data_IF_095938954273
#
_entry.id   IF_095938954273
#
_cell.length_a   1.000
_cell.length_b   1.000
_cell.length_c   1.000
_cell.angle_alpha   90.00
_cell.angle_beta   90.00
_cell.angle_gamma   90.00
#
_symmetry.space_group_name_H-M   'P 1'
#
loop_
_entity.id
_entity.type
_entity.pdbx_description
1 polymer ?
#
# COMPACT_ATOMS: atom_id res chain seq x y z
N UNK A 1 8.28 -21.52 -4.52
CA UNK A 1 7.41 -20.90 -5.15
C UNK A 1 7.30 -19.66 -4.71
N UNK A 2 6.60 -18.18 -5.23
CA UNK A 2 6.86 -16.94 -5.31
C UNK A 2 5.68 -16.89 -4.47
N UNK A 3 5.55 -16.31 -3.22
CA UNK A 3 4.76 -16.43 -2.36
C UNK A 3 4.10 -14.91 -1.88
N UNK A 4 3.59 -14.61 -2.96
CA UNK A 4 2.81 -13.20 -3.21
C UNK A 4 2.06 -13.38 -4.19
N UNK A 5 1.75 -14.59 -5.30
CA UNK A 5 1.37 -14.25 -6.33
C UNK A 5 -0.13 -13.76 -6.32
N UNK A 6 -0.77 -14.63 -5.37
CA UNK A 6 -2.29 -14.18 -4.30
C UNK A 6 -2.76 -12.61 -4.65
N UNK A 7 -1.87 -11.79 -4.34
CA UNK A 7 -1.93 -10.45 -4.30
C UNK A 7 -2.03 -9.65 -5.87
N UNK A 8 -2.04 -10.71 -7.14
CA UNK A 8 -2.28 -10.28 -8.59
C UNK A 8 -3.70 -10.22 -8.62
N UNK A 9 -4.26 -11.01 -7.73
CA UNK A 9 -5.82 -10.86 -7.87
C UNK A 9 -6.38 -9.49 -7.69
N UNK A 10 -5.69 -8.48 -6.92
CA UNK A 10 -6.07 -7.29 -6.70
C UNK A 10 -5.55 -5.96 -7.41
N UNK A 11 -5.19 -6.39 -8.81
CA UNK A 11 -4.55 -5.88 -9.68
C UNK A 11 -5.75 -5.25 -10.20
N UNK A 12 -7.05 -5.64 -10.56
CA UNK A 12 -8.04 -5.20 -11.50
C UNK A 12 -9.00 -4.31 -10.73
N UNK A 13 -8.83 -4.60 -9.46
CA UNK A 13 -9.41 -3.96 -7.96
C UNK A 13 -8.50 -2.50 -7.69
N UNK A 14 -7.55 -2.38 -7.65
CA UNK A 14 -6.68 -1.19 -7.85
C UNK A 14 -6.63 -0.52 -9.07
N UNK A 15 -6.79 -1.21 -10.23
CA UNK A 15 -6.73 -0.45 -11.27
C UNK A 15 -8.60 0.68 -11.45
N UNK A 16 -9.63 0.34 -11.23
CA UNK A 16 -10.54 1.13 -11.14
C UNK A 16 -10.95 1.54 -9.51
N UNK A 17 -10.88 1.56 -8.60
CA UNK A 17 -11.34 2.11 -7.02
C UNK A 17 -10.72 3.56 -6.91
N UNK A 18 -11.31 4.05 -6.64
CA UNK A 18 -11.08 5.42 -6.33
C UNK A 18 -11.09 5.20 -4.93
N UNK A 19 -10.78 7.01 -4.36
CA UNK A 19 -10.40 7.22 -3.02
C UNK A 19 -12.21 7.18 -2.07
N UNK A 20 -13.08 7.72 -3.06
CA UNK A 20 -14.16 7.74 -1.97
C UNK A 20 -15.16 6.18 -2.44
N UNK A 21 -14.57 5.27 -2.95
CA UNK A 21 -14.99 3.96 -2.81
C UNK A 21 -14.24 3.06 -2.07
N UNK A 22 -13.04 3.23 -1.53
CA UNK A 22 -11.78 2.52 -0.78
C UNK A 22 -12.44 3.17 0.82
N UNK A 23 -12.31 4.13 1.07
CA UNK A 23 -12.48 5.35 2.21
C UNK A 23 -13.53 5.84 2.71
N UNK A 24 -14.20 5.69 3.29
CA UNK A 24 -15.34 6.61 4.47
C UNK A 24 -14.34 7.14 5.39
N UNK A 25 -14.61 8.63 5.77
CA UNK A 25 -14.43 9.26 6.92
C UNK A 25 -15.43 9.10 8.01
N UNK A 26 -14.79 8.67 9.56
CA UNK A 26 -16.80 8.71 10.13
C UNK A 26 -15.98 9.46 11.38
N UNK A 27 -16.77 9.75 12.43
CA UNK A 27 -16.62 10.26 13.75
C UNK A 27 -16.04 11.72 12.88
N UNK A 28 -15.26 12.89 13.86
CA UNK A 28 -15.75 14.20 13.62
C UNK A 28 -16.80 15.03 13.82
N UNK A 29 -17.86 14.38 14.51
CA UNK A 29 -19.36 15.02 14.92
C UNK A 29 -19.33 14.96 16.11
N UNK A 30 -20.31 16.58 16.35
CA UNK A 30 -20.32 17.31 17.98
C UNK A 30 -21.33 15.96 18.39
N UNK A 31 -20.78 15.65 19.74
CA UNK A 31 -21.78 14.49 20.44
C UNK A 31 -22.58 15.65 21.20
N UNK A 32 -23.84 15.17 21.95
CA UNK A 32 -25.00 16.11 22.90
C UNK A 32 -24.17 16.70 23.70
N UNK A 33 -23.10 16.34 24.25
CA UNK A 33 -22.23 16.53 25.86
C UNK A 33 -21.09 17.48 25.09
N UNK A 34 -21.07 18.27 24.30
CA UNK A 34 -19.99 18.92 24.11
C UNK A 34 -18.70 18.03 23.71
N UNK A 35 -18.41 16.67 23.73
CA UNK A 35 -17.15 16.20 23.23
C UNK A 35 -17.58 15.49 21.56
N UNK A 36 -16.40 15.79 21.02
CA UNK A 36 -16.06 15.77 19.61
C UNK A 36 -14.83 14.27 19.60
N UNK A 37 -15.56 13.51 18.96
CA UNK A 37 -14.72 12.34 18.32
C UNK A 37 -14.12 12.89 17.29
N UNK A 38 -12.50 12.30 17.26
CA UNK A 38 -12.16 12.34 15.89
C UNK A 38 -12.51 11.61 15.00
N UNK A 39 -11.88 12.69 13.65
CA UNK A 39 -12.34 11.66 12.58
C UNK A 39 -11.48 10.68 12.17
N UNK A 40 -11.55 9.27 11.78
CA UNK A 40 -11.00 8.28 11.43
C UNK A 40 -11.70 7.44 10.19
N UNK A 41 -10.66 7.11 9.14
CA UNK A 41 -10.75 6.63 8.06
C UNK A 41 -11.30 5.24 8.06
N UNK A 42 -12.64 4.85 7.36
CA UNK A 42 -13.03 3.38 7.51
C UNK A 42 -13.09 3.12 5.92
N UNK A 43 -11.82 1.60 6.12
CA UNK A 43 -11.78 1.31 4.54
C UNK A 43 -12.95 0.34 4.12
N UNK A 44 -12.83 -0.21 2.81
CA UNK A 44 -13.97 -1.28 2.64
C UNK A 44 -13.10 -2.43 2.85
N UNK A 45 -14.27 -3.56 2.83
CA UNK A 45 -13.52 -5.13 3.13
C UNK A 45 -12.30 -5.65 1.96
N UNK A 46 -12.81 -4.88 0.95
CA UNK A 46 -11.68 -5.60 -0.13
C UNK A 46 -10.38 -5.16 0.13
N UNK A 47 -10.33 -4.12 0.39
CA UNK A 47 -9.28 -3.12 0.72
C UNK A 47 -8.16 -3.98 1.55
N UNK A 48 -9.03 -3.96 3.09
CA UNK A 48 -9.13 -4.55 4.26
C UNK A 48 -8.04 -6.30 3.99
N UNK A 49 -8.95 -7.40 3.39
CA UNK A 49 -8.52 -8.00 3.17
C UNK A 49 -7.33 -8.15 1.98
N UNK A 50 -6.97 -7.05 1.48
CA UNK A 50 -5.34 -7.20 0.24
C UNK A 50 -4.49 -6.86 1.19
N UNK A 51 -4.61 -5.71 2.68
CA UNK A 51 -3.51 -5.15 3.66
C UNK A 51 -3.53 -7.40 4.46
N UNK A 52 -4.50 -7.54 4.90
CA UNK A 52 -4.14 -9.02 5.40
C UNK A 52 -3.64 -10.30 4.79
N UNK A 53 -4.08 -9.49 3.47
CA UNK A 53 -3.37 -11.06 2.55
C UNK A 53 -1.49 -10.28 2.31
N UNK A 54 -1.32 -9.29 2.22
CA UNK A 54 0.15 -8.70 2.29
C UNK A 54 1.03 -9.30 3.36
N UNK A 55 0.04 -9.38 4.97
CA UNK A 55 0.65 -9.17 6.11
C UNK A 55 0.89 -10.81 6.18
N UNK A 56 -0.09 -11.69 5.71
CA UNK A 56 -0.19 -13.12 5.30
C UNK A 56 1.38 -13.78 4.17
N UNK A 57 1.91 -12.92 3.95
CA UNK A 57 2.92 -13.53 3.01
C UNK A 57 3.71 -12.54 3.14
N UNK A 58 5.69 -13.35 2.54
CA UNK A 58 6.68 -12.72 2.93
C UNK A 58 7.00 -12.10 2.38
N UNK A 59 6.18 -10.94 1.74
CA UNK A 59 6.52 -10.03 0.72
C UNK A 59 6.49 -8.83 1.76
N UNK A 60 6.81 -8.29 2.85
CA UNK A 60 7.00 -7.39 3.36
C UNK A 60 8.61 -7.25 3.67
N UNK A 61 9.11 -6.42 3.58
CA UNK A 61 10.54 -5.95 4.03
C UNK A 61 11.38 -5.14 5.59
N UNK A 62 11.31 -6.98 6.46
CA UNK A 62 11.36 -5.98 7.71
C UNK A 62 12.64 -5.18 8.20
N UNK A 63 13.36 -4.75 7.02
CA UNK A 63 14.43 -3.83 7.30
C UNK A 63 14.15 -2.77 6.03
N UNK A 64 12.87 -2.73 5.93
CA UNK A 64 12.74 -1.46 4.86
C UNK A 64 13.08 0.07 4.86
N UNK A 65 13.36 0.42 6.24
CA UNK A 65 14.13 1.61 6.22
C UNK A 65 16.17 1.51 6.00
N UNK A 66 16.28 0.46 6.16
CA UNK A 66 18.35 0.60 5.85
C UNK A 66 17.95 -0.17 4.52
N UNK A 67 16.99 -0.77 3.63
CA UNK A 67 16.53 -0.80 2.12
C UNK A 67 16.74 0.80 1.51
N UNK A 68 15.51 1.53 1.82
CA UNK A 68 15.45 2.51 1.54
C UNK A 68 16.76 3.70 1.28
N UNK A 69 17.54 3.99 2.99
CA UNK A 69 18.54 4.35 2.83
C UNK A 69 19.80 3.75 2.13
N UNK A 70 19.84 2.45 1.45
CA UNK A 70 21.06 1.97 0.88
C UNK A 70 20.37 2.79 -0.81
N UNK A 71 19.46 2.79 -1.41
CA UNK A 71 19.02 3.78 -2.12
C UNK A 71 19.07 4.72 -2.26
N UNK A 72 19.26 5.79 -1.26
CA UNK A 72 19.31 7.17 -1.33
C UNK A 72 17.85 7.84 -0.98
N UNK A 73 17.42 7.03 -0.37
CA UNK A 73 15.41 7.40 -0.61
C UNK A 73 14.81 7.45 0.69
N UNK A 74 14.25 8.85 1.04
CA UNK A 74 13.31 9.01 1.76
C UNK A 74 11.82 8.47 2.02
N UNK A 75 11.14 8.18 3.04
CA UNK A 75 10.46 7.87 3.32
C UNK A 75 9.33 8.94 2.91
N UNK A 76 9.04 9.22 1.59
CA UNK A 76 8.76 10.71 1.07
C UNK A 76 7.69 10.18 -0.09
N UNK A 77 6.78 11.13 -0.80
CA UNK A 77 6.24 11.13 -2.08
C UNK A 77 7.44 10.49 -3.39
N UNK A 78 8.50 11.07 -2.99
CA UNK A 78 9.18 10.44 -4.42
C UNK A 78 9.52 8.84 -4.54
N UNK A 79 9.07 8.32 -3.44
CA UNK A 79 9.16 7.15 -3.49
C UNK A 79 7.91 6.33 -4.94
N UNK A 80 6.74 7.35 -4.88
CA UNK A 80 5.84 7.03 -6.26
C UNK A 80 6.66 7.09 -7.72
N UNK A 81 7.76 7.74 -7.72
CA UNK A 81 8.69 8.24 -8.65
C UNK A 81 9.61 7.18 -9.54
N UNK A 82 9.62 6.01 -8.67
CA UNK A 82 10.67 4.84 -8.26
C UNK A 82 10.48 3.37 -8.77
N UNK A 83 8.88 3.66 -8.74
CA UNK A 83 8.52 2.45 -8.73
C UNK A 83 8.62 1.38 -9.96
N UNK A 84 8.25 1.83 -10.91
CA UNK A 84 8.41 1.08 -12.31
C UNK A 84 9.81 0.75 -12.50
N UNK A 85 10.54 1.49 -11.95
CA UNK A 85 12.00 0.84 -11.95
C UNK A 85 12.51 -0.05 -10.77
N UNK A 86 12.34 0.16 -9.76
CA UNK A 86 12.62 -0.65 -8.49
C UNK A 86 12.58 -1.87 -9.03
N UNK A 87 13.74 -2.87 -8.02
CA UNK A 87 13.99 -4.09 -8.57
C UNK A 87 13.17 -5.19 -7.27
N UNK A 88 13.50 -5.72 -6.96
CA UNK A 88 12.55 -6.78 -6.14
C UNK A 88 12.29 -6.01 -4.45
N UNK A 89 13.67 -6.02 -4.30
CA UNK A 89 13.97 -5.29 -2.91
C UNK A 89 13.36 -4.33 -2.59
N UNK A 90 13.36 -3.14 -3.52
CA UNK A 90 12.75 -1.59 -3.35
C UNK A 90 11.79 -1.85 -3.35
N UNK A 91 10.98 -2.84 -4.55
CA UNK A 91 9.51 -3.24 -4.95
C UNK A 91 8.76 -3.03 -3.58
N UNK A 92 9.49 -4.60 -2.42
CA UNK A 92 9.33 -4.74 -1.19
C UNK A 92 9.10 -3.17 -0.21
N UNK A 93 10.48 -2.71 0.34
CA UNK A 93 10.90 -1.76 0.87
C UNK A 93 9.33 -0.98 1.10
N UNK A 94 8.94 -0.20 -0.55
CA UNK A 94 7.89 0.71 -0.54
C UNK A 94 6.53 0.41 -0.42
N UNK A 95 6.10 -1.24 -0.79
CA UNK A 95 4.95 -2.05 -0.05
C UNK A 95 4.92 -1.63 1.38
N UNK A 96 5.78 -2.10 1.77
CA UNK A 96 5.87 -1.94 3.24
C UNK A 96 5.93 -0.83 4.02
N UNK A 97 6.30 1.06 3.24
CA UNK A 97 6.57 1.79 3.88
C UNK A 97 4.98 2.02 3.39
N UNK A 98 4.24 1.56 2.91
CA UNK A 98 2.87 2.37 2.70
C UNK A 98 1.54 1.47 3.41
N UNK A 99 1.78 0.28 3.85
CA UNK A 99 1.09 -0.56 4.52
C UNK A 99 1.28 -0.48 6.04
N UNK A 100 2.39 0.33 6.60
CA UNK A 100 3.09 0.13 7.71
C UNK A 100 2.60 1.67 8.37
N UNK A 101 2.52 2.89 7.11
CA UNK A 101 2.88 4.14 7.21
C UNK A 101 1.40 4.85 7.96
N UNK A 102 -0.03 4.00 7.41
CA UNK A 102 -1.47 4.29 8.06
C UNK A 102 -1.36 4.22 9.31
N UNK A 103 -0.16 3.83 10.43
CA UNK A 103 -0.42 3.64 11.48
C UNK A 103 -0.06 4.80 12.00
N UNK A 104 0.56 6.10 11.51
CA UNK A 104 1.06 7.44 11.65
C UNK A 104 0.30 8.43 10.61
N UNK A 105 -0.41 8.13 9.96
CA UNK A 105 -1.06 9.10 8.96
C UNK A 105 -2.20 8.42 8.50
N UNK A 106 -3.51 8.57 9.21
CA UNK A 106 -4.93 8.43 9.05
C UNK A 106 -4.97 8.72 7.50
N UNK A 107 -5.60 7.91 6.62
CA UNK A 107 -5.92 8.10 4.97
C UNK A 107 -4.86 7.86 4.47
N UNK A 108 -3.57 7.68 4.73
CA UNK A 108 -2.32 7.56 3.83
C UNK A 108 -2.70 6.23 3.11
N UNK A 109 -3.52 5.32 2.80
CA UNK A 109 -3.92 4.20 2.22
C UNK A 109 -4.95 4.66 1.28
N UNK A 110 -5.59 5.96 1.73
CA UNK A 110 -7.39 6.13 0.45
C UNK A 110 -6.41 7.17 -0.54
N UNK A 111 -4.92 7.86 -0.08
CA UNK A 111 -4.09 8.79 -0.68
C UNK A 111 -3.45 7.67 -1.62
N UNK A 112 -3.06 6.64 -1.44
CA UNK A 112 -1.79 5.50 -2.00
C UNK A 112 -2.98 4.98 -3.53
N UNK A 113 -4.48 4.45 -2.77
CA UNK A 113 -5.21 4.32 -3.81
C UNK A 113 -5.71 5.28 -4.77
N UNK A 114 -5.51 6.39 -4.95
CA UNK A 114 -6.00 7.86 -5.59
C UNK A 114 -4.89 7.87 -6.71
N UNK A 115 -3.83 7.54 -5.38
CA UNK A 115 -2.08 8.03 -6.77
C UNK A 115 -2.16 6.92 -7.46
N UNK A 116 -2.72 5.65 -7.04
CA UNK A 116 -2.44 4.25 -7.88
C UNK A 116 -1.26 3.86 -7.52
N UNK A 117 -0.86 4.07 -5.90
CA UNK A 117 0.53 3.33 -5.62
C UNK A 117 0.39 1.84 -5.45
N UNK A 118 -0.45 1.56 -5.09
CA UNK A 118 -0.85 0.07 -4.75
C UNK A 118 -0.83 -0.48 -5.98
N UNK A 119 -1.29 -0.13 -7.16
CA UNK A 119 -1.29 -0.61 -8.37
C UNK A 119 -0.38 -0.69 -9.13
N UNK A 120 0.40 0.34 -8.98
CA UNK A 120 1.43 0.14 -9.43
C UNK A 120 2.86 -0.68 -8.87
N UNK A 121 2.47 -0.60 -7.93
CA UNK A 121 3.76 -1.91 -6.91
C UNK A 121 3.19 -2.88 -7.11
N UNK A 122 1.54 -3.31 -7.48
CA UNK A 122 1.69 -4.90 -8.31
C UNK A 122 1.98 -5.44 -9.19
N UNK A 123 1.83 -4.46 -10.46
CA UNK A 123 2.23 -4.37 -11.32
C UNK A 123 3.45 -4.58 -11.30
N UNK A 124 4.63 -3.92 -10.83
CA UNK A 124 5.74 -4.39 -10.59
C UNK A 124 6.76 -5.68 -10.27
N UNK A 125 5.80 -5.93 -9.22
CA UNK A 125 5.73 -7.11 -8.45
C UNK A 125 5.48 -8.33 -9.32
N UNK A 126 4.64 -8.57 -10.22
CA UNK A 126 3.91 -9.09 -11.19
C UNK A 126 5.17 -9.10 -12.74
N UNK A 127 5.02 -7.89 -12.56
CA UNK A 127 6.39 -8.26 -14.17
C UNK A 127 7.98 -8.29 -13.25
N UNK A 128 8.42 -8.38 -12.49
CA UNK A 128 9.20 -9.27 -12.16
C UNK A 128 9.76 -10.41 -11.56
N UNK A 129 8.24 -11.26 -11.13
CA UNK A 129 7.70 -12.64 -11.35
C UNK A 129 7.86 -13.08 -12.61
N UNK A 130 7.31 -12.60 -13.70
CA UNK A 130 7.17 -13.10 -14.85
C UNK A 130 8.72 -13.28 -15.56
N UNK A 131 9.00 -12.15 -15.65
CA UNK A 131 10.76 -12.05 -15.86
C UNK A 131 11.50 -13.07 -15.60
N UNK A 132 11.90 -13.42 -14.08
CA UNK A 132 12.36 -15.03 -13.44
C UNK A 132 11.57 -16.20 -13.98
N UNK A 133 10.34 -16.39 -14.59
CA UNK A 133 9.80 -17.54 -14.69
C UNK A 133 10.43 -17.80 -16.33
N UNK A 134 10.86 -16.50 -17.10
CA UNK A 134 11.19 -16.55 -18.71
C UNK A 134 12.75 -17.25 -18.70
N UNK A 135 13.34 -17.20 -17.57
CA UNK A 135 15.07 -17.20 -17.60
C UNK A 135 15.55 -18.30 -16.76
#
# INVERSE_FOLDING_TARGET
MITYQKLFDYIDYFKTISEDEVCRWEGGKKRENDNFSLGYPVYNQKFKNFIDDVYETEIMDANYIETLERYQLAMSDELRGVIDSANLQLTRAILTVYVRQERFSDGLWATAVKDKVFYKILLRLKKISDDRLSG
#
